data_IF_626121883393
#
_entry.id   IF_626121883393
#
_cell.length_a   1.000
_cell.length_b   1.000
_cell.length_c   1.000
_cell.angle_alpha   90.00
_cell.angle_beta   90.00
_cell.angle_gamma   90.00
#
_symmetry.space_group_name_H-M   'P 1'
#
loop_
_entity.id
_entity.type
_entity.pdbx_description
1 polymer ?
#
# COMPACT_ATOMS: atom_id res chain seq x y z
N UNK A 1 5.83 7.77 20.96
CA UNK A 1 5.75 6.39 20.77
C UNK A 1 6.54 5.30 21.49
N UNK A 2 5.60 4.66 22.24
CA UNK A 2 5.66 3.31 23.13
C UNK A 2 4.71 3.29 23.66
N UNK A 3 3.54 2.42 23.51
CA UNK A 3 2.66 1.89 24.13
C UNK A 3 2.91 0.39 24.28
N UNK A 4 2.90 0.27 25.52
CA UNK A 4 2.82 -1.27 26.40
C UNK A 4 1.16 -2.01 26.44
N UNK A 5 1.72 -2.90 26.08
CA UNK A 5 0.43 -4.10 25.57
C UNK A 5 -0.36 -4.39 27.37
N UNK A 6 -1.45 -4.42 27.09
CA UNK A 6 -1.95 -4.88 28.46
C UNK A 6 -3.36 -5.60 28.09
N UNK A 7 -2.69 -7.17 28.08
CA UNK A 7 -4.21 -8.13 27.67
C UNK A 7 -4.87 -8.53 29.05
N UNK A 8 -5.86 -8.31 29.35
CA UNK A 8 -6.69 -8.53 30.07
C UNK A 8 -7.71 -8.96 29.56
N UNK A 9 -8.37 -10.62 30.54
CA UNK A 9 -9.49 -11.72 29.97
C UNK A 9 -10.40 -11.14 30.63
N UNK A 10 -11.44 -11.63 29.62
CA UNK A 10 -12.74 -11.52 30.03
C UNK A 10 -14.01 -11.96 31.05
N UNK A 11 -14.50 -11.42 31.34
CA UNK A 11 -15.63 -12.10 32.13
C UNK A 11 -16.67 -11.01 32.52
N UNK A 12 -17.71 -10.51 31.83
CA UNK A 12 -19.44 -10.08 32.68
C UNK A 12 -20.19 -9.74 31.09
N UNK A 13 -20.63 -10.49 31.96
CA UNK A 13 -22.38 -10.54 31.19
C UNK A 13 -23.37 -9.42 31.08
N UNK A 14 -23.51 -8.99 29.98
CA UNK A 14 -25.16 -8.30 29.84
C UNK A 14 -25.33 -7.08 30.09
N UNK A 15 -25.00 -6.66 28.26
CA UNK A 15 -26.25 -5.47 27.57
C UNK A 15 -25.60 -5.19 26.50
N UNK A 16 -26.88 -6.04 25.70
CA UNK A 16 -27.09 -5.42 24.07
C UNK A 16 -27.57 -4.11 24.09
N UNK A 17 -26.18 -3.18 24.13
CA UNK A 17 -27.11 -1.56 23.93
C UNK A 17 -27.10 -1.36 22.15
N UNK A 18 -27.86 -1.92 21.65
CA UNK A 18 -27.43 -1.51 20.16
C UNK A 18 -27.26 -0.25 19.49
N UNK A 19 -26.18 0.34 18.97
CA UNK A 19 -25.79 1.40 18.58
C UNK A 19 -27.09 2.09 17.58
N UNK A 20 -27.51 3.16 18.19
CA UNK A 20 -28.62 3.54 17.48
C UNK A 20 -27.58 4.51 16.61
N UNK A 21 -27.77 4.09 15.22
CA UNK A 21 -27.19 5.00 14.04
C UNK A 21 -27.95 6.14 14.33
N UNK A 22 -27.73 7.06 14.48
CA UNK A 22 -28.52 8.62 13.97
C UNK A 22 -28.38 8.98 12.88
N UNK A 23 -28.95 8.68 12.31
CA UNK A 23 -29.03 9.08 10.54
C UNK A 23 -28.60 10.75 10.95
N UNK A 24 -27.25 11.32 10.12
CA UNK A 24 -27.49 12.48 9.80
C UNK A 24 -27.98 13.23 8.51
N UNK A 25 -28.95 13.25 8.94
CA UNK A 25 -29.69 14.14 7.89
C UNK A 25 -29.08 15.68 7.94
N UNK A 26 -28.52 15.71 6.86
CA UNK A 26 -27.69 16.99 6.21
C UNK A 26 -28.88 17.45 5.57
N UNK A 27 -28.90 18.48 5.99
CA UNK A 27 -29.82 19.67 5.50
C UNK A 27 -29.46 19.78 4.02
N UNK A 28 -30.51 20.12 3.53
CA UNK A 28 -30.31 19.76 1.68
C UNK A 28 -29.50 21.09 1.79
N UNK A 29 -28.63 20.51 0.87
CA UNK A 29 -27.58 21.70 0.39
C UNK A 29 -28.51 22.68 0.01
N UNK A 30 -28.25 24.30 0.33
CA UNK A 30 -28.17 25.23 -0.60
C UNK A 30 -27.36 24.88 -1.65
N UNK A 31 -27.69 24.50 -2.72
CA UNK A 31 -27.03 24.30 -4.34
C UNK A 31 -26.45 25.76 -4.82
N UNK A 32 -25.27 25.73 -3.96
CA UNK A 32 -23.92 26.55 -4.16
C UNK A 32 -23.91 26.29 -5.96
N UNK A 33 -23.74 26.96 -6.65
CA UNK A 33 -23.85 27.09 -8.06
C UNK A 33 -22.24 26.63 -8.24
N UNK A 34 -21.59 25.40 -8.18
CA UNK A 34 -20.05 25.16 -8.20
C UNK A 34 -19.36 25.84 -9.22
N UNK A 35 -18.83 26.53 -9.25
CA UNK A 35 -17.78 26.77 -10.63
C UNK A 35 -16.59 25.71 -11.18
N UNK A 36 -16.67 25.84 -12.40
CA UNK A 36 -15.89 24.91 -13.18
C UNK A 36 -14.12 24.53 -12.40
N UNK A 37 -13.52 25.93 -11.75
CA UNK A 37 -12.71 25.63 -10.50
C UNK A 37 -12.56 24.66 -9.70
N UNK A 38 -13.68 25.14 -8.98
CA UNK A 38 -14.37 24.31 -7.61
C UNK A 38 -14.08 23.04 -7.87
N UNK A 39 -15.29 22.32 -8.85
CA UNK A 39 -15.62 21.40 -9.33
C UNK A 39 -13.94 20.43 -9.55
N UNK A 40 -13.49 20.89 -10.42
CA UNK A 40 -11.98 20.35 -10.73
C UNK A 40 -10.85 20.59 -8.85
N UNK A 41 -11.47 21.54 -8.12
CA UNK A 41 -10.39 20.99 -6.93
C UNK A 41 -10.93 20.20 -5.96
N UNK A 42 -12.48 20.28 -5.68
CA UNK A 42 -13.07 19.48 -5.47
C UNK A 42 -12.94 17.80 -5.91
N UNK A 43 -12.67 17.52 -6.81
CA UNK A 43 -12.37 16.00 -7.58
C UNK A 43 -11.16 15.92 -7.39
N UNK A 44 -10.07 17.16 -7.13
CA UNK A 44 -8.63 16.24 -6.96
C UNK A 44 -8.18 16.35 -5.41
N UNK A 45 -9.22 16.65 -4.94
CA UNK A 45 -8.78 16.72 -3.06
C UNK A 45 -9.73 15.42 -2.66
N UNK A 46 -11.33 15.10 -3.24
CA UNK A 46 -11.89 14.12 -2.48
C UNK A 46 -12.39 13.17 -3.57
N UNK A 47 -12.20 13.22 -4.68
CA UNK A 47 -12.24 12.01 -6.12
C UNK A 47 -11.46 10.84 -5.70
N UNK A 48 -12.06 9.62 -5.95
CA UNK A 48 -11.57 8.12 -5.77
C UNK A 48 -10.22 7.96 -6.49
N UNK A 49 -10.52 8.43 -7.88
CA UNK A 49 -8.82 8.28 -9.14
C UNK A 49 -8.05 9.29 -7.89
N UNK A 50 -8.20 10.56 -7.45
CA UNK A 50 -7.39 11.59 -7.09
C UNK A 50 -6.76 10.35 -6.27
N UNK A 51 -7.40 9.89 -4.89
CA UNK A 51 -7.13 9.32 -3.88
C UNK A 51 -5.91 8.19 -3.87
N UNK A 52 -6.13 7.26 -5.41
CA UNK A 52 -5.40 6.06 -5.75
C UNK A 52 -4.64 6.49 -6.70
N UNK A 53 -4.53 7.85 -7.37
CA UNK A 53 -2.99 8.39 -7.88
C UNK A 53 -2.28 8.64 -6.74
N UNK A 54 -2.71 9.74 -5.44
CA UNK A 54 -2.12 9.90 -4.22
C UNK A 54 -1.42 8.55 -3.89
N UNK A 55 -2.20 7.65 -3.53
CA UNK A 55 -1.56 6.27 -3.27
C UNK A 55 -0.44 5.49 -3.70
N UNK A 56 -0.67 5.30 -5.13
CA UNK A 56 0.20 5.23 -5.98
C UNK A 56 1.52 5.89 -6.13
N UNK A 57 1.83 7.20 -5.91
CA UNK A 57 2.56 8.33 -5.67
C UNK A 57 3.36 7.86 -4.01
N UNK A 58 2.61 8.01 -3.42
CA UNK A 58 3.05 7.07 -1.63
C UNK A 58 3.78 5.94 -1.84
N UNK A 59 3.15 4.94 -2.61
CA UNK A 59 3.70 3.84 -2.50
C UNK A 59 5.38 3.79 -3.08
N UNK A 60 5.39 4.66 -4.52
CA UNK A 60 6.62 4.81 -5.32
C UNK A 60 8.12 5.11 -4.39
N UNK A 61 7.41 6.04 -3.76
CA UNK A 61 8.13 6.89 -2.52
C UNK A 61 8.58 6.12 -1.32
N UNK A 62 7.49 4.97 -1.10
CA UNK A 62 8.23 4.14 -0.04
C UNK A 62 9.06 3.14 -0.44
N UNK A 63 9.06 2.42 -1.46
CA UNK A 63 9.94 2.20 -2.56
C UNK A 63 11.35 2.66 -2.99
N UNK A 64 11.46 4.11 -2.98
CA UNK A 64 12.66 4.74 -3.11
C UNK A 64 13.18 4.61 -1.82
N UNK A 65 12.33 4.98 -0.96
CA UNK A 65 13.03 4.81 0.92
C UNK A 65 13.53 3.31 1.17
N UNK A 66 12.55 2.90 0.78
CA UNK A 66 13.16 1.13 1.18
C UNK A 66 14.48 0.84 0.27
N UNK A 67 14.72 1.05 -1.03
CA UNK A 67 15.91 0.73 -1.95
C UNK A 67 16.92 1.82 -1.30
N UNK A 68 16.90 3.12 -0.68
CA UNK A 68 18.00 3.66 0.19
C UNK A 68 17.97 3.21 1.47
N UNK A 69 17.52 2.51 2.21
CA UNK A 69 17.41 1.94 3.46
C UNK A 69 18.19 0.34 3.26
N UNK A 70 18.23 0.03 2.13
CA UNK A 70 19.18 -0.90 1.83
C UNK A 70 20.59 -1.04 1.62
N UNK A 71 20.88 0.22 1.13
CA UNK A 71 22.19 0.15 0.73
C UNK A 71 22.96 0.94 2.33
N UNK A 72 22.25 1.33 3.30
CA UNK A 72 22.79 1.24 4.58
C UNK A 72 23.40 0.53 5.42
N UNK A 73 23.78 0.36 6.19
CA UNK A 73 24.84 -0.96 7.24
C UNK A 73 23.50 -1.68 7.59
N UNK A 74 23.12 -2.87 7.35
CA UNK A 74 22.24 -3.77 8.10
C UNK A 74 22.73 -4.68 9.29
N UNK A 75 22.32 -4.44 10.50
CA UNK A 75 22.42 -5.39 11.17
C UNK A 75 21.79 -6.45 11.71
N UNK A 76 22.15 -7.94 11.19
CA UNK A 76 21.35 -8.94 12.03
C UNK A 76 22.17 -10.16 12.78
N UNK A 77 20.99 -10.93 13.55
CA UNK A 77 21.33 -11.29 14.46
C UNK A 77 21.21 -12.77 13.82
N UNK A 78 21.91 -13.68 13.83
CA UNK A 78 21.65 -15.13 13.34
C UNK A 78 21.99 -16.07 14.88
N UNK A 79 21.20 -17.21 15.34
CA UNK A 79 21.55 -17.99 15.92
C UNK A 79 20.81 -19.16 16.02
N UNK A 80 21.96 -20.94 16.56
CA UNK A 80 20.52 -21.94 16.97
C UNK A 80 20.76 -21.79 18.44
N UNK A 81 19.49 -21.77 18.68
CA UNK A 81 18.92 -22.10 20.31
C UNK A 81 19.80 -23.89 20.60
N UNK A 82 19.95 -23.94 22.03
CA UNK A 82 20.42 -25.27 22.21
C UNK A 82 19.88 -26.45 21.95
N UNK A 83 20.88 -26.97 20.85
CA UNK A 83 20.20 -28.24 20.00
C UNK A 83 20.76 -29.66 20.86
N UNK A 84 19.96 -30.39 21.35
CA UNK A 84 20.63 -31.84 22.06
C UNK A 84 20.52 -32.28 20.64
N UNK A 85 21.60 -33.34 20.95
CA UNK A 85 21.39 -34.70 20.14
C UNK A 85 22.48 -35.69 20.92
N UNK A 86 21.80 -36.95 20.79
CA UNK A 86 22.53 -38.28 21.47
C UNK A 86 22.23 -39.21 20.34
N UNK A 87 23.72 -39.24 20.48
CA UNK A 87 23.88 -40.37 19.64
C UNK A 87 24.92 -41.50 20.12
N UNK A 88 24.93 -42.76 19.63
CA UNK A 88 26.00 -43.60 20.02
C UNK A 88 26.92 -44.03 18.69
N UNK A 89 28.31 -43.40 19.28
CA UNK A 89 29.43 -43.12 18.33
C UNK A 89 30.24 -44.24 18.19
N UNK A 90 30.97 -44.77 16.87
CA UNK A 90 32.26 -45.87 17.39
C UNK A 90 33.44 -44.99 17.19
N UNK A 91 34.00 -45.17 18.61
CA UNK A 91 35.54 -44.80 19.19
C UNK A 91 36.42 -45.71 18.96
N UNK A 92 37.39 -45.35 18.28
CA UNK A 92 38.79 -45.98 18.41
C UNK A 92 39.58 -46.02 18.90
N UNK A 93 39.81 -47.09 20.64
CA UNK A 93 41.02 -46.83 21.46
C UNK A 93 41.88 -46.82 21.08
N UNK A 94 42.96 -46.67 21.92
CA UNK A 94 44.87 -46.68 21.32
C UNK A 94 45.28 -48.33 21.05
N UNK A 95 44.42 -48.82 21.70
CA UNK A 95 44.19 -50.54 22.04
C UNK A 95 43.93 -51.39 20.61
N UNK A 96 43.58 -50.39 19.62
CA UNK A 96 42.89 -50.92 18.61
C UNK A 96 41.67 -51.63 18.66
N UNK A 97 40.86 -51.51 19.63
CA UNK A 97 39.71 -52.18 20.06
C UNK A 97 38.41 -50.98 19.28
N UNK A 98 37.84 -51.32 18.79
CA UNK A 98 36.16 -50.26 18.61
C UNK A 98 35.56 -50.44 19.77
N UNK A 99 35.00 -49.40 20.24
CA UNK A 99 34.03 -49.56 21.30
C UNK A 99 33.00 -48.37 21.40
N UNK A 100 31.85 -48.38 21.39
CA UNK A 100 30.08 -48.40 20.90
C UNK A 100 30.30 -47.04 22.07
N UNK A 101 30.30 -46.19 22.38
CA UNK A 101 30.33 -44.48 22.96
C UNK A 101 28.95 -43.78 22.84
N UNK A 102 27.82 -44.02 23.86
CA UNK A 102 26.75 -42.56 23.94
C UNK A 102 27.58 -41.56 24.36
N UNK A 103 27.09 -40.88 23.33
CA UNK A 103 27.76 -39.24 22.94
C UNK A 103 26.28 -38.32 23.16
N UNK A 104 26.13 -37.30 24.26
CA UNK A 104 25.24 -36.65 23.66
C UNK A 104 25.69 -35.18 24.02
N UNK A 105 25.76 -34.27 22.90
CA UNK A 105 25.84 -33.10 22.37
C UNK A 105 25.11 -31.72 22.53
N UNK A 106 24.68 -31.05 23.15
CA UNK A 106 24.47 -29.78 22.79
C UNK A 106 25.15 -28.59 22.38
N UNK A 107 24.50 -27.98 21.29
CA UNK A 107 24.97 -27.00 20.50
C UNK A 107 24.50 -25.62 20.76
N UNK A 108 25.45 -24.91 20.54
CA UNK A 108 24.39 -23.52 20.59
C UNK A 108 25.12 -22.72 19.84
N UNK A 109 24.68 -21.28 19.44
CA UNK A 109 25.58 -20.31 18.38
C UNK A 109 24.70 -19.42 18.48
N UNK A 110 25.79 -18.26 18.52
CA UNK A 110 24.94 -16.50 18.12
C UNK A 110 26.10 -15.98 17.19
N UNK A 111 25.56 -15.63 16.64
CA UNK A 111 26.55 -14.43 15.37
C UNK A 111 25.59 -13.28 14.68
N UNK A 112 26.96 -12.21 15.46
CA UNK A 112 25.95 -11.09 14.61
C UNK A 112 26.46 -10.33 13.77
N UNK A 113 25.92 -10.29 12.60
CA UNK A 113 26.75 -9.66 11.42
C UNK A 113 25.87 -8.80 10.92
N UNK A 114 26.98 -7.49 10.62
CA UNK A 114 26.41 -5.93 10.31
C UNK A 114 27.63 -5.72 9.21
N UNK A 115 26.52 -5.71 7.77
CA UNK A 115 26.54 -5.73 6.13
C UNK A 115 26.23 -4.32 5.71
N UNK A 116 27.31 -3.71 4.44
CA UNK A 116 26.89 -2.35 4.32
C UNK A 116 27.89 -3.30 2.66
N UNK A 117 26.70 -2.19 1.42
CA UNK A 117 26.96 -2.23 -0.05
C UNK A 117 27.61 -1.20 -0.34
N UNK A 118 28.81 -1.50 -0.76
CA UNK A 118 29.14 -0.39 -1.75
C UNK A 118 28.80 -0.24 -2.98
N UNK A 119 27.78 1.40 -2.97
CA UNK A 119 27.62 1.68 -4.70
C UNK A 119 28.45 1.43 -5.46
N UNK A 120 29.77 1.71 -5.30
CA UNK A 120 30.97 2.50 -6.01
C UNK A 120 31.79 1.19 -7.08
N UNK A 121 31.63 0.11 -6.06
CA UNK A 121 32.38 -1.34 -6.90
C UNK A 121 31.70 -2.01 -7.26
N UNK A 122 29.86 -2.16 -6.19
CA UNK A 122 29.44 -3.19 -6.25
C UNK A 122 29.63 -4.28 -5.05
N UNK A 123 30.92 -4.14 -4.60
CA UNK A 123 31.16 -5.05 -3.04
C UNK A 123 30.38 -4.85 -2.01
N UNK A 124 30.25 -6.03 -0.91
CA UNK A 124 29.35 -6.08 0.38
C UNK A 124 30.55 -6.19 1.12
N UNK A 125 31.08 -4.86 2.29
CA UNK A 125 31.86 -5.08 3.29
C UNK A 125 31.29 -5.71 4.35
N UNK A 126 31.32 -6.37 5.00
CA UNK A 126 30.91 -7.01 6.62
C UNK A 126 31.64 -7.29 7.65
N UNK A 127 30.87 -6.93 9.04
CA UNK A 127 31.82 -7.24 9.90
C UNK A 127 31.18 -8.18 10.97
N UNK A 128 31.61 -9.53 11.47
CA UNK A 128 31.08 -10.14 12.14
C UNK A 128 31.44 -10.72 13.70
N UNK A 129 30.42 -11.02 14.63
CA UNK A 129 30.66 -11.70 15.59
C UNK A 129 30.10 -12.48 15.94
N UNK A 130 30.86 -13.69 16.28
CA UNK A 130 30.54 -14.94 16.10
C UNK A 130 30.70 -15.77 18.25
N UNK A 131 29.98 -16.41 18.71
CA UNK A 131 30.04 -17.28 19.79
C UNK A 131 29.39 -18.58 19.76
N UNK A 132 30.13 -19.59 19.95
CA UNK A 132 29.62 -20.94 20.10
C UNK A 132 29.71 -21.80 21.16
N UNK A 133 29.07 -22.66 21.36
CA UNK A 133 29.13 -23.30 23.08
C UNK A 133 28.68 -24.74 22.25
N UNK A 134 29.56 -25.51 22.60
CA UNK A 134 29.06 -26.91 22.62
C UNK A 134 29.63 -27.78 24.13
N UNK A 135 28.48 -28.01 24.69
CA UNK A 135 28.18 -29.04 25.82
C UNK A 135 27.96 -30.71 25.60
N UNK A 136 29.55 -31.73 25.95
CA UNK A 136 29.48 -32.62 25.60
C UNK A 136 28.96 -33.50 27.21
N UNK A 137 27.31 -34.16 26.97
CA UNK A 137 26.89 -34.92 28.61
C UNK A 137 27.37 -36.33 28.46
N UNK A 138 28.24 -37.43 29.22
CA UNK A 138 28.47 -38.66 29.61
C UNK A 138 29.52 -38.96 30.65
N UNK A 139 30.17 -40.18 30.68
CA UNK A 139 31.41 -40.28 31.35
C UNK A 139 32.61 -39.60 31.40
N UNK A 140 32.89 -38.52 30.27
CA UNK A 140 33.55 -37.45 30.39
C UNK A 140 32.77 -36.14 29.89
N UNK A 141 32.29 -35.24 30.99
CA UNK A 141 31.78 -34.32 30.48
C UNK A 141 32.51 -32.98 30.24
N UNK A 142 32.50 -32.30 29.14
CA UNK A 142 33.36 -31.00 28.67
C UNK A 142 32.42 -30.34 28.68
N UNK A 143 32.77 -29.05 28.26
CA UNK A 143 32.32 -27.51 27.91
C UNK A 143 33.00 -27.23 27.41
N UNK A 144 33.27 -26.33 26.07
CA UNK A 144 34.00 -25.56 25.30
C UNK A 144 32.58 -24.21 24.99
N UNK A 145 33.67 -23.02 24.94
CA UNK A 145 32.93 -21.69 24.42
C UNK A 145 34.21 -21.57 23.24
N UNK A 146 33.63 -21.28 21.90
CA UNK A 146 34.73 -20.87 20.97
C UNK A 146 33.77 -19.27 20.88
N UNK A 147 34.51 -18.31 20.68
CA UNK A 147 34.23 -16.48 20.00
C UNK A 147 35.09 -16.19 19.50
N UNK A 148 34.69 -15.94 18.59
CA UNK A 148 35.51 -14.64 16.94
C UNK A 148 34.91 -13.49 17.25
N UNK A 149 35.32 -12.76 18.19
CA UNK A 149 34.96 -11.02 18.50
C UNK A 149 34.71 -10.53 17.45
N UNK A 150 35.27 -10.18 16.31
CA UNK A 150 35.13 -9.59 15.04
C UNK A 150 35.98 -10.54 14.20
N UNK A 151 35.24 -10.65 13.03
CA UNK A 151 36.11 -10.60 11.72
C UNK A 151 35.31 -9.71 10.50
N UNK A 152 35.99 -9.13 9.82
CA UNK A 152 35.97 -7.71 9.01
C UNK A 152 36.25 -8.66 7.85
N UNK A 153 35.00 -8.83 6.43
CA UNK A 153 35.52 -9.38 5.12
C UNK A 153 34.39 -8.22 4.11
N UNK A 154 35.41 -8.44 3.00
CA UNK A 154 34.85 -7.36 1.65
C UNK A 154 35.03 -8.59 1.02
N UNK A 155 33.63 -8.57 0.30
CA UNK A 155 33.32 -9.53 -1.20
C UNK A 155 33.07 -8.69 -2.16
N UNK A 156 33.74 -8.85 -3.22
CA UNK A 156 33.72 -8.25 -4.55
C UNK A 156 34.03 -8.98 -5.35
N UNK A 157 32.89 -8.96 -6.20
CA UNK A 157 32.97 -9.86 -7.67
C UNK A 157 33.98 -9.48 -8.80
N UNK A 158 34.86 -9.72 -9.14
CA UNK A 158 35.64 -9.33 -9.99
C UNK A 158 35.19 -9.96 -11.18
N UNK A 159 35.63 -8.21 -12.63
CA UNK A 159 35.00 -8.91 -14.10
C UNK A 159 33.45 -8.83 -13.93
N UNK A 160 32.70 -8.12 -13.04
CA UNK A 160 31.20 -8.65 -13.48
C UNK A 160 30.58 -6.82 -13.23
N UNK A 161 29.87 -6.71 -13.90
CA UNK A 161 29.21 -5.17 -13.85
C UNK A 161 28.63 -4.60 -12.53
N UNK A 162 29.41 -3.52 -12.51
CA UNK A 162 28.43 -2.56 -10.70
C UNK A 162 27.26 -2.72 -11.13
N UNK A 163 26.25 -3.99 -10.76
CA UNK A 163 24.95 -3.68 -10.61
C UNK A 163 24.70 -2.42 -9.61
N UNK A 164 24.98 -2.50 -8.44
CA UNK A 164 24.50 -1.29 -7.30
C UNK A 164 24.23 -0.14 -7.99
N UNK A 165 25.58 0.12 -8.62
CA UNK A 165 25.39 2.01 -9.03
C UNK A 165 24.36 2.02 -10.15
N UNK A 166 24.36 1.02 -10.69
CA UNK A 166 23.02 1.35 -11.93
C UNK A 166 21.65 0.87 -11.55
N UNK A 167 21.58 -0.21 -10.84
CA UNK A 167 20.11 0.25 -9.38
C UNK A 167 19.90 1.17 -9.22
N UNK A 168 20.85 2.02 -8.35
CA UNK A 168 20.95 3.51 -7.73
C UNK A 168 19.99 4.39 -8.43
N UNK A 169 20.81 4.44 -10.26
CA UNK A 169 20.57 5.06 -11.33
C UNK A 169 18.85 4.99 -11.42
N UNK A 170 18.83 4.19 -11.63
CA UNK A 170 17.35 3.41 -11.99
C UNK A 170 16.44 3.68 -11.02
N UNK A 171 16.34 4.06 -10.00
CA UNK A 171 15.63 3.64 -8.97
C UNK A 171 15.78 5.29 -8.44
N UNK A 172 16.32 6.14 -8.84
CA UNK A 172 16.70 7.87 -9.31
C UNK A 172 15.17 8.32 -9.99
N UNK A 173 15.30 7.88 -11.25
CA UNK A 173 14.58 7.73 -12.29
C UNK A 173 13.60 7.22 -12.27
N UNK A 174 13.17 6.19 -11.55
CA UNK A 174 11.99 5.77 -11.26
C UNK A 174 11.02 6.36 -9.99
N UNK A 175 11.89 6.81 -9.14
CA UNK A 175 11.08 8.31 -8.56
C UNK A 175 10.48 9.12 -9.15
N UNK A 176 11.65 9.96 -9.99
CA UNK A 176 10.80 11.13 -10.52
C UNK A 176 9.61 10.75 -11.38
N UNK A 177 9.65 9.41 -12.21
CA UNK A 177 8.70 8.59 -13.31
C UNK A 177 7.53 8.56 -12.55
N UNK A 178 7.76 8.19 -10.86
CA UNK A 178 6.35 8.23 -10.40
C UNK A 178 5.64 9.29 -9.90
N UNK A 179 6.65 10.70 -9.80
CA UNK A 179 6.47 11.65 -9.42
C UNK A 179 5.29 12.38 -10.26
N UNK A 180 5.61 12.19 -11.68
CA UNK A 180 5.47 12.67 -13.08
C UNK A 180 3.64 12.03 -13.19
N UNK A 181 3.85 10.80 -13.09
CA UNK A 181 2.56 9.50 -13.46
C UNK A 181 1.49 10.04 -12.47
N UNK A 182 1.82 10.70 -11.29
CA UNK A 182 1.02 11.72 -10.01
C UNK A 182 0.41 13.00 -10.31
N UNK A 183 1.00 13.93 -11.18
CA UNK A 183 1.00 14.73 -11.83
C UNK A 183 0.38 14.30 -13.09
N UNK A 184 0.15 13.51 -13.63
CA UNK A 184 -0.41 13.24 -15.20
C UNK A 184 -1.95 13.16 -14.52
N UNK A 185 -1.79 12.25 -13.45
CA UNK A 185 -3.24 11.81 -12.89
C UNK A 185 -4.02 12.30 -12.37
N UNK A 186 -3.53 13.45 -11.99
CA UNK A 186 -4.19 14.97 -11.53
C UNK A 186 -4.75 15.70 -12.56
N UNK A 187 -3.77 15.65 -13.64
CA UNK A 187 -4.26 16.53 -15.02
C UNK A 187 -5.34 15.52 -15.73
N UNK A 188 -5.36 14.59 -15.58
CA UNK A 188 -6.43 13.63 -16.22
C UNK A 188 -7.82 13.35 -15.46
N UNK A 189 -7.86 13.80 -14.04
CA UNK A 189 -8.68 14.27 -13.17
C UNK A 189 -9.03 15.41 -13.85
N UNK A 190 -8.70 16.36 -14.09
CA UNK A 190 -9.36 17.52 -13.83
C UNK A 190 -9.73 17.64 -15.87
N UNK A 191 -9.47 16.85 -16.54
CA UNK A 191 -9.83 16.84 -17.71
C UNK A 191 -10.92 16.30 -17.57
N UNK A 192 -11.77 14.91 -17.28
CA UNK A 192 -12.12 13.75 -16.81
C UNK A 192 -13.98 14.72 -16.25
N UNK A 193 -13.08 15.75 -15.23
CA UNK A 193 -14.13 16.62 -14.32
C UNK A 193 -14.58 17.63 -15.23
N UNK A 194 -13.72 18.30 -16.05
CA UNK A 194 -13.97 19.79 -17.14
C UNK A 194 -15.33 19.03 -17.87
N UNK A 195 -15.22 17.51 -18.25
CA UNK A 195 -16.27 17.18 -19.50
C UNK A 195 -17.24 16.78 -19.03
N UNK A 196 -17.53 16.02 -17.64
CA UNK A 196 -18.59 15.53 -17.26
C UNK A 196 -19.50 17.38 -16.77
N UNK A 197 -18.69 18.13 -16.29
CA UNK A 197 -19.03 19.52 -16.02
C UNK A 197 -19.70 20.20 -17.29
N UNK A 198 -19.60 20.45 -17.92
CA UNK A 198 -20.00 20.33 -19.93
C UNK A 198 -21.10 20.15 -19.90
N UNK A 199 -21.02 18.49 -19.82
CA UNK A 199 -22.64 17.40 -19.99
C UNK A 199 -23.17 17.73 -19.17
N UNK A 200 -22.86 18.14 -17.86
CA UNK A 200 -24.32 18.77 -16.85
C UNK A 200 -24.96 20.12 -17.54
N UNK A 201 -23.93 20.61 -17.62
CA UNK A 201 -24.05 22.27 -17.89
C UNK A 201 -25.04 22.22 -19.48
N UNK A 202 -24.75 21.26 -20.59
CA UNK A 202 -25.25 20.87 -21.78
C UNK A 202 -26.61 20.00 -20.95
N UNK A 203 -26.97 19.33 -20.54
CA UNK A 203 -27.78 19.05 -19.88
C UNK A 203 -28.90 19.80 -19.33
N UNK A 204 -28.77 20.70 -18.44
CA UNK A 204 -29.16 21.78 -17.83
C UNK A 204 -30.26 22.86 -19.02
N UNK A 205 -29.46 23.19 -19.69
CA UNK A 205 -30.18 24.28 -20.83
C UNK A 205 -30.86 23.25 -21.61
N UNK A 206 -30.68 22.11 -22.19
CA UNK A 206 -31.67 21.38 -22.95
C UNK A 206 -32.97 21.14 -22.25
N UNK A 207 -33.32 20.52 -20.65
CA UNK A 207 -34.33 20.71 -19.94
C UNK A 207 -34.68 22.31 -19.73
N UNK A 208 -33.78 23.26 -19.36
CA UNK A 208 -34.61 24.84 -19.63
C UNK A 208 -35.27 24.83 -20.98
N UNK A 209 -34.98 24.90 -22.09
CA UNK A 209 -35.48 24.72 -23.03
C UNK A 209 -36.79 23.76 -23.23
N UNK A 210 -36.44 22.52 -23.10
CA UNK A 210 -37.28 21.90 -23.27
C UNK A 210 -38.68 22.30 -22.07
N UNK A 211 -38.91 22.19 -21.09
CA UNK A 211 -40.05 22.69 -20.08
C UNK A 211 -40.44 24.70 -20.65
N UNK A 212 -39.56 25.30 -21.18
CA UNK A 212 -40.35 26.39 -22.03
C UNK A 212 -41.22 26.10 -23.01
N UNK A 213 -40.27 25.31 -23.88
CA UNK A 213 -40.61 24.50 -25.20
C UNK A 213 -42.67 24.18 -24.74
N UNK A 214 -42.17 22.67 -23.93
CA UNK A 214 -43.55 22.52 -23.19
C UNK A 214 -44.53 23.93 -22.30
N UNK A 215 -44.45 24.63 -22.16
CA UNK A 215 -44.61 25.62 -21.38
C UNK A 215 -45.65 26.71 -22.38
N UNK A 216 -44.74 26.11 -23.76
CA UNK A 216 -45.33 27.62 -24.85
C UNK A 216 -46.73 26.08 -25.45
N UNK A 217 -46.37 25.08 -25.63
CA UNK A 217 -47.19 24.11 -25.89
C UNK A 217 -48.48 24.11 -25.66
N UNK A 218 -48.39 24.07 -24.00
CA UNK A 218 -49.45 24.04 -23.22
C UNK A 218 -50.42 25.25 -23.62
N UNK A 219 -49.75 26.48 -23.24
CA UNK A 219 -50.76 27.81 -24.28
C UNK A 219 -51.50 27.80 -25.24
N UNK A 220 -50.55 27.33 -26.03
CA UNK A 220 -50.91 27.00 -27.45
C UNK A 220 -52.39 26.30 -27.46
N UNK A 221 -51.88 24.67 -26.81
CA UNK A 221 -53.38 23.78 -26.75
C UNK A 221 -54.68 24.37 -26.14
N UNK A 222 -54.31 24.83 -25.21
CA UNK A 222 -55.11 25.86 -24.33
C UNK A 222 -56.17 26.96 -25.26
N UNK A 223 -55.47 27.62 -26.21
CA UNK A 223 -56.16 28.54 -27.26
C UNK A 223 -56.93 27.87 -28.23
N UNK A 224 -55.95 26.87 -28.91
CA UNK A 224 -56.47 25.87 -30.08
C UNK A 224 -58.17 25.17 -28.87
N UNK A 225 -58.06 24.81 -28.23
CA UNK A 225 -59.33 24.03 -27.40
C UNK A 225 -60.33 25.01 -27.12
N UNK A 226 -60.28 26.53 -26.54
CA UNK A 226 -61.30 27.59 -26.52
C UNK A 226 -61.77 27.85 -28.14
N UNK A 227 -60.34 27.69 -28.88
CA UNK A 227 -60.94 28.33 -30.64
C UNK A 227 -61.91 27.19 -31.05
N UNK A 228 -61.99 25.72 -30.72
CA UNK A 228 -62.66 24.56 -31.17
C UNK A 228 -63.75 24.75 -30.70
N UNK A 229 -64.32 25.10 -29.06
CA UNK A 229 -65.22 25.59 -28.76
C UNK A 229 -65.97 26.33 -29.54
N UNK A 230 -65.66 27.66 -29.82
CA UNK A 230 -66.13 28.26 -30.84
C UNK A 230 -66.87 28.34 -32.33
N UNK A 231 -66.20 26.78 -32.70
CA UNK A 231 -66.42 26.30 -33.64
C UNK A 231 -65.48 27.06 -35.37
N UNK A 232 -64.14 27.77 -34.58
CA UNK A 232 -63.33 28.63 -35.43
C UNK A 232 -61.85 27.75 -36.15
N UNK A 233 -62.09 26.50 -35.30
CA UNK A 233 -60.92 24.99 -35.87
C UNK A 233 -61.41 23.98 -36.15
N UNK A 234 -61.05 22.94 -36.72
CA UNK A 234 -61.47 21.97 -36.96
C UNK A 234 -60.75 20.58 -36.05
N UNK A 235 -61.29 20.10 -35.49
CA UNK A 235 -60.79 18.67 -34.94
C UNK A 235 -59.17 18.12 -34.96
N UNK A 236 -58.86 18.54 -36.55
CA UNK A 236 -57.90 17.72 -36.86
C UNK A 236 -56.72 18.74 -36.84
N UNK A 237 -57.05 20.12 -36.49
CA UNK A 237 -55.92 21.15 -36.16
C UNK A 237 -55.84 21.20 -34.27
N UNK A 238 -56.60 20.34 -33.60
CA UNK A 238 -56.58 19.95 -32.44
C UNK A 238 -55.69 19.34 -31.80
N UNK A 239 -55.86 18.02 -32.73
CA UNK A 239 -54.88 16.86 -32.46
C UNK A 239 -53.75 17.05 -32.76
N UNK A 240 -53.49 17.93 -33.59
CA UNK A 240 -51.85 18.25 -33.80
C UNK A 240 -51.36 19.21 -32.64
N UNK A 241 -52.28 19.78 -32.24
CA UNK A 241 -51.46 20.61 -30.77
C UNK A 241 -50.99 19.33 -29.97
N UNK A 242 -51.93 18.56 -29.83
CA UNK A 242 -51.43 17.62 -28.43
C UNK A 242 -50.11 16.39 -28.77
N UNK A 243 -49.42 16.67 -29.76
CA UNK A 243 -48.04 16.04 -30.02
C UNK A 243 -47.07 17.02 -29.96
#
# INVERSE_FOLDING_TARGET
MNNRVCIILALALGAFVSPTVAAQTAPPDSSQAITLSEAIALAQQRGHQARAARAARESGRYRHRAFRSALLPQLSLGGTVPAYNKSIIPVLRDDGSTEFVPQQQTDASMTVTLAQKIPVTGGDLFVSSSLARLSVSGPASYQSWSSTPVTVGLRQDIFRPNTAAWNGQEDAVRAELDERAYLEAMEDVALQTTTLFFDVYAARVALKNALTNAAVNDTLYRLNTGRFEVGKIGENDLLQSEL
#
